data_IF_891058462929
#
_entry.id   IF_891058462929
#
_cell.length_a   1.000
_cell.length_b   1.000
_cell.length_c   1.000
_cell.angle_alpha   90.00
_cell.angle_beta   90.00
_cell.angle_gamma   90.00
#
_symmetry.space_group_name_H-M   'P 1'
#
loop_
_entity.id
_entity.type
_entity.pdbx_description
1 polymer ?
#
# COMPACT_ATOMS: atom_id res chain seq x y z
N UNK A 1 -9.76 -6.96 6.74
CA UNK A 1 -9.83 -8.88 6.77
C UNK A 1 -10.63 -9.04 5.71
N UNK A 2 -10.34 -9.69 5.03
CA UNK A 2 -10.72 -10.22 3.65
C UNK A 2 -10.99 -11.73 3.16
N UNK A 3 -12.07 -12.40 3.17
CA UNK A 3 -12.35 -14.02 2.74
C UNK A 3 -12.54 -13.81 1.09
N UNK A 4 -10.79 -15.01 0.77
CA UNK A 4 -10.94 -14.31 -0.57
C UNK A 4 -10.92 -16.46 -0.89
N UNK A 5 -11.58 -16.63 -2.13
CA UNK A 5 -11.50 -18.12 -3.01
C UNK A 5 -10.43 -18.23 -3.41
N UNK A 6 -9.03 -19.29 -3.75
CA UNK A 6 -8.04 -19.80 -4.32
C UNK A 6 -9.20 -20.80 -5.31
N UNK A 7 -8.96 -20.26 -6.62
CA UNK A 7 -9.69 -21.27 -7.58
C UNK A 7 -8.54 -22.25 -7.81
N UNK A 8 -7.76 -22.07 -8.06
CA UNK A 8 -7.13 -23.50 -7.91
C UNK A 8 -7.36 -24.48 -7.02
N UNK A 9 -7.73 -24.39 -5.75
CA UNK A 9 -7.90 -25.41 -4.69
C UNK A 9 -9.27 -25.76 -4.32
N UNK A 10 -10.26 -24.96 -5.18
CA UNK A 10 -11.63 -25.23 -5.27
C UNK A 10 -12.36 -26.55 -5.75
N UNK A 11 -12.64 -27.44 -4.83
CA UNK A 11 -13.97 -28.63 -5.72
C UNK A 11 -15.27 -27.92 -6.02
N UNK A 12 -15.15 -26.78 -5.74
CA UNK A 12 -16.67 -26.73 -6.37
C UNK A 12 -17.94 -27.76 -6.03
N UNK A 13 -17.97 -27.62 -4.46
CA UNK A 13 -18.81 -28.48 -3.53
C UNK A 13 -20.12 -28.01 -4.03
N UNK A 14 -21.23 -28.50 -4.15
CA UNK A 14 -22.82 -28.81 -4.33
C UNK A 14 -23.33 -28.01 -3.45
N UNK A 15 -22.60 -27.70 -2.00
CA UNK A 15 -23.16 -26.92 -1.00
C UNK A 15 -22.10 -25.94 -0.73
N UNK A 16 -21.85 -25.09 -1.03
CA UNK A 16 -20.62 -24.22 -0.59
C UNK A 16 -20.93 -23.10 0.59
N UNK A 17 -20.72 -23.25 1.96
CA UNK A 17 -20.84 -21.76 3.39
C UNK A 17 -20.15 -20.94 2.52
N UNK A 18 -18.95 -20.67 1.85
CA UNK A 18 -18.21 -19.91 1.59
C UNK A 18 -17.19 -19.74 3.10
N UNK A 19 -17.48 -20.55 4.09
CA UNK A 19 -16.32 -20.52 5.08
C UNK A 19 -15.54 -20.85 5.16
N UNK A 20 -14.42 -20.42 5.81
CA UNK A 20 -12.81 -20.25 5.55
C UNK A 20 -12.14 -21.80 6.64
N UNK A 21 -13.31 -22.07 7.59
CA UNK A 21 -12.72 -23.05 8.32
C UNK A 21 -13.18 -24.37 7.98
N UNK A 22 -14.66 -24.21 7.46
CA UNK A 22 -15.19 -25.51 6.87
C UNK A 22 -14.88 -26.01 5.51
N UNK A 23 -13.78 -25.07 4.49
CA UNK A 23 -13.18 -25.55 3.41
C UNK A 23 -13.01 -26.40 3.19
N UNK A 24 -13.27 -27.69 2.82
CA UNK A 24 -12.62 -29.27 3.01
C UNK A 24 -11.27 -28.92 2.29
N UNK A 25 -10.80 -28.26 1.33
CA UNK A 25 -9.75 -28.08 -0.35
C UNK A 25 -9.05 -26.93 0.54
N UNK A 26 -9.24 -26.12 1.95
CA UNK A 26 -9.03 -24.90 2.20
C UNK A 26 -9.26 -23.78 1.10
N UNK A 27 -9.87 -23.71 0.11
CA UNK A 27 -10.03 -22.92 -0.92
C UNK A 27 -10.04 -21.54 -0.13
N UNK A 28 -11.34 -21.97 0.47
CA UNK A 28 -11.10 -20.20 1.29
C UNK A 28 -10.19 -19.81 2.15
N UNK A 29 -9.90 -18.55 1.94
CA UNK A 29 -8.73 -18.14 3.10
C UNK A 29 -9.08 -16.71 3.50
N UNK A 30 -9.03 -16.69 4.58
CA UNK A 30 -8.89 -15.87 5.64
C UNK A 30 -7.48 -14.43 5.36
N UNK A 31 -7.60 -13.25 4.23
CA UNK A 31 -6.60 -12.06 4.11
C UNK A 31 -6.32 -11.16 5.31
N UNK A 32 -5.32 -11.28 5.48
CA UNK A 32 -4.90 -9.99 6.77
C UNK A 32 -5.57 -10.27 7.70
N UNK A 33 -5.04 -9.63 8.77
CA UNK A 33 -5.05 -9.74 10.27
C UNK A 33 -4.68 -8.33 10.98
N UNK A 34 -5.34 -7.92 12.09
CA UNK A 34 -5.58 -6.77 12.70
C UNK A 34 -4.04 -7.09 14.04
N UNK A 35 -3.26 -5.38 13.58
CA UNK A 35 -2.53 -5.68 14.03
C UNK A 35 -2.42 -4.49 15.21
N UNK A 36 -2.06 -4.60 16.44
CA UNK A 36 -1.34 -3.11 17.19
C UNK A 36 -0.63 -2.38 16.97
N UNK A 37 -0.38 -1.09 17.09
CA UNK A 37 1.11 -0.35 16.56
C UNK A 37 2.08 -1.15 17.50
N UNK A 38 2.36 -1.19 18.88
CA UNK A 38 3.19 -2.50 19.72
C UNK A 38 3.82 -3.40 18.97
N UNK A 39 2.36 -4.07 18.74
CA UNK A 39 3.44 -5.60 18.19
C UNK A 39 3.84 -5.56 16.79
N UNK A 40 3.18 -4.92 15.87
CA UNK A 40 4.07 -4.48 14.53
C UNK A 40 4.93 -3.84 14.86
N UNK A 41 5.35 -2.74 15.49
CA UNK A 41 6.90 -1.89 15.47
C UNK A 41 7.48 -3.39 16.30
N UNK A 42 6.88 -4.08 17.33
CA UNK A 42 8.27 -5.29 17.84
C UNK A 42 8.53 -6.18 16.29
N UNK A 43 8.03 -6.51 15.55
CA UNK A 43 7.88 -7.47 14.31
C UNK A 43 8.64 -6.42 13.65
N UNK A 44 8.84 -5.37 13.08
CA UNK A 44 9.67 -4.81 12.59
C UNK A 44 11.08 -4.94 12.78
N UNK A 45 11.39 -4.24 13.89
CA UNK A 45 12.84 -4.20 14.97
C UNK A 45 13.47 -5.39 14.89
N UNK A 46 12.82 -6.37 14.56
CA UNK A 46 13.79 -7.76 14.60
C UNK A 46 14.75 -7.70 13.24
N UNK A 47 14.27 -6.60 12.26
CA UNK A 47 15.42 -6.87 11.20
C UNK A 47 15.97 -5.39 11.21
N UNK A 48 16.25 -4.86 11.90
CA UNK A 48 16.80 -3.10 12.29
C UNK A 48 18.36 -3.37 12.20
N UNK A 49 18.61 -4.56 12.65
CA UNK A 49 20.57 -4.46 12.26
C UNK A 49 20.39 -4.84 10.53
N UNK A 50 19.51 -5.27 9.73
CA UNK A 50 19.07 -4.86 8.04
C UNK A 50 19.35 -4.24 7.75
N UNK A 51 18.49 -3.13 8.06
CA UNK A 51 17.87 -1.89 8.08
C UNK A 51 19.33 -0.86 8.10
N UNK A 52 20.03 -1.18 9.33
CA UNK A 52 21.16 0.08 9.38
C UNK A 52 22.24 -0.67 8.59
N UNK A 53 22.76 -1.85 8.34
CA UNK A 53 23.83 -2.29 7.50
C UNK A 53 23.13 -2.27 6.07
N UNK A 54 23.02 -1.83 5.23
CA UNK A 54 21.82 -1.74 4.31
C UNK A 54 21.90 -0.09 4.20
N UNK A 55 21.41 0.71 5.02
CA UNK A 55 21.42 1.76 4.59
C UNK A 55 19.55 2.18 4.66
N UNK A 56 18.97 0.93 4.45
CA UNK A 56 17.57 0.59 4.11
C UNK A 56 16.71 0.84 5.29
N UNK A 57 15.57 0.38 4.52
CA UNK A 57 14.48 0.66 6.04
C UNK A 57 13.27 -0.10 5.88
N UNK A 58 12.28 0.54 6.12
CA UNK A 58 10.65 0.00 6.15
C UNK A 58 10.01 1.12 4.96
N UNK A 59 8.84 -0.03 3.62
CA UNK A 59 8.69 0.97 2.99
C UNK A 59 6.48 0.21 3.58
N UNK A 60 5.65 0.83 3.46
CA UNK A 60 4.69 0.49 4.32
C UNK A 60 3.81 0.45 2.25
N UNK A 61 3.66 -0.68 1.85
CA UNK A 61 3.20 -1.21 0.63
C UNK A 61 1.66 -1.80 0.74
N UNK A 62 1.63 -3.04 -0.21
CA UNK A 62 0.80 -4.21 -0.09
C UNK A 62 -0.79 -3.44 -1.07
N UNK A 63 -1.55 -2.74 0.04
CA UNK A 63 -2.74 -2.61 -0.87
C UNK A 63 -2.88 -0.86 -1.03
N UNK A 64 -3.53 -0.25 -0.72
CA UNK A 64 -3.36 1.32 -0.72
C UNK A 64 -3.67 1.96 0.76
N UNK A 65 -1.70 2.17 0.94
CA UNK A 65 -1.39 2.85 2.56
C UNK A 65 -2.43 3.75 2.36
N UNK A 66 -2.89 4.81 1.98
CA UNK A 66 -3.65 5.77 2.07
C UNK A 66 -4.97 5.38 2.49
N UNK A 67 -5.80 4.50 2.44
CA UNK A 67 -6.66 3.91 3.31
C UNK A 67 -6.76 3.62 5.02
N UNK A 68 -5.77 3.15 4.71
CA UNK A 68 -4.95 3.33 6.64
C UNK A 68 -4.07 4.40 7.06
N UNK A 69 -4.09 5.81 6.24
CA UNK A 69 -3.11 6.78 6.75
C UNK A 69 -2.99 7.22 8.49
N UNK A 70 -4.24 6.95 9.06
CA UNK A 70 -3.66 7.33 10.66
C UNK A 70 -2.99 6.52 11.02
N UNK A 71 -3.12 5.42 10.48
CA UNK A 71 -2.37 4.34 11.21
C UNK A 71 -0.77 4.19 11.23
N UNK A 72 -0.82 4.41 9.41
CA UNK A 72 0.35 4.47 8.78
C UNK A 72 1.41 5.55 9.09
N UNK A 73 0.46 6.59 9.91
CA UNK A 73 1.77 7.88 10.33
C UNK A 73 1.80 7.86 11.48
N UNK A 74 1.06 7.01 12.46
CA UNK A 74 1.75 6.52 13.73
C UNK A 74 2.99 5.76 14.00
N UNK A 75 2.87 4.55 12.82
CA UNK A 75 3.52 3.91 12.91
C UNK A 75 5.31 4.59 12.20
N UNK A 76 4.68 5.35 11.00
CA UNK A 76 6.00 5.99 10.23
C UNK A 76 6.78 7.05 11.18
N UNK A 77 5.97 7.67 12.08
CA UNK A 77 6.54 8.64 13.57
C UNK A 77 7.22 7.69 14.11
N UNK A 78 6.87 6.58 14.58
CA UNK A 78 7.69 5.70 15.95
C UNK A 78 8.50 5.10 15.18
N UNK A 79 8.72 4.84 13.22
CA UNK A 79 10.04 4.11 12.79
C UNK A 79 11.10 5.04 13.22
N UNK A 80 10.67 6.25 13.08
CA UNK A 80 11.40 7.71 12.62
C UNK A 80 11.82 7.88 13.95
N UNK A 81 11.73 7.57 15.33
CA UNK A 81 12.02 8.05 16.53
C UNK A 81 12.91 6.85 16.51
N UNK A 82 13.42 5.73 16.14
CA UNK A 82 14.16 4.56 16.20
C UNK A 82 15.29 4.95 15.18
N UNK A 83 15.58 6.15 14.24
CA UNK A 83 16.27 6.08 12.79
C UNK A 83 15.98 5.62 12.02
N UNK A 84 15.48 4.53 11.82
CA UNK A 84 14.75 3.49 10.85
C UNK A 84 13.75 4.52 9.13
N UNK A 85 15.07 4.54 8.16
CA UNK A 85 14.20 5.45 6.92
C UNK A 85 12.83 4.97 6.45
N UNK A 86 12.15 5.55 6.09
CA UNK A 86 10.87 5.11 5.62
C UNK A 86 10.28 5.63 4.29
N UNK A 87 9.60 4.37 3.76
CA UNK A 87 8.69 5.10 2.76
C UNK A 87 7.70 4.96 2.64
N UNK A 88 6.66 5.04 1.69
CA UNK A 88 5.25 5.14 1.51
C UNK A 88 5.24 4.46 -0.09
N UNK A 89 4.38 3.36 -0.22
CA UNK A 89 3.84 3.15 -2.00
C UNK A 89 2.08 3.14 -1.86
N UNK A 90 2.04 4.14 -3.02
CA UNK A 90 0.66 4.59 -3.22
C UNK A 90 0.06 4.84 -4.61
N UNK A 91 -0.45 5.35 -5.14
CA UNK A 91 -1.67 5.60 -6.18
C UNK A 91 -1.85 6.95 -6.26
N UNK A 92 -1.56 7.35 -4.76
CA UNK A 92 -2.07 8.65 -4.65
C UNK A 92 -3.39 9.14 -4.73
N UNK A 93 -4.33 8.65 -4.84
CA UNK A 93 -5.97 9.07 -5.14
C UNK A 93 -6.72 8.94 -3.57
N UNK A 94 -6.18 10.05 -3.57
CA UNK A 94 -7.25 10.29 -2.00
C UNK A 94 -7.28 12.18 -1.54
N UNK A 95 -8.05 12.61 -0.75
CA UNK A 95 -7.97 13.58 -0.49
C UNK A 95 -6.40 14.53 0.15
N UNK A 96 -5.77 15.54 -0.26
CA UNK A 96 -4.44 15.63 0.44
C UNK A 96 -4.27 15.93 1.23
N UNK A 97 -5.65 16.49 2.14
CA UNK A 97 -5.58 16.41 3.84
C UNK A 97 -4.88 15.36 4.38
N UNK A 98 -5.33 14.01 3.75
CA UNK A 98 -5.47 12.87 4.15
C UNK A 98 -3.72 12.32 3.78
N UNK A 99 -3.37 12.46 2.62
CA UNK A 99 -2.05 12.09 2.16
C UNK A 99 -0.58 13.09 3.09
N UNK A 100 -0.94 14.48 3.02
CA UNK A 100 0.54 15.57 3.07
C UNK A 100 1.00 15.34 4.33
N UNK A 101 0.26 14.77 5.38
CA UNK A 101 0.28 14.56 7.34
C UNK A 101 1.52 13.15 7.09
N UNK A 102 0.74 12.19 5.84
CA UNK A 102 1.86 10.57 5.73
C UNK A 102 3.02 11.02 5.12
N UNK A 103 2.78 11.94 4.18
CA UNK A 103 4.07 12.27 3.30
C UNK A 103 5.22 13.33 4.15
N UNK A 104 4.83 13.99 5.15
CA UNK A 104 5.52 14.46 5.63
C UNK A 104 6.25 13.99 6.88
N UNK A 105 5.64 12.40 6.90
CA UNK A 105 6.25 11.71 8.13
C UNK A 105 7.15 10.01 7.65
N UNK A 106 6.96 10.64 6.54
CA UNK A 106 8.15 9.56 5.39
C UNK A 106 8.93 9.86 4.87
N UNK A 107 10.39 9.11 4.93
CA UNK A 107 11.53 9.70 3.80
C UNK A 107 11.25 10.23 2.37
N UNK A 108 10.27 9.00 2.26
CA UNK A 108 10.36 8.97 0.51
C UNK A 108 8.85 8.65 -0.22
N UNK A 109 8.05 9.05 -1.12
CA UNK A 109 7.16 8.45 -1.65
C UNK A 109 7.28 7.87 -2.71
N UNK A 110 7.14 6.65 -2.87
CA UNK A 110 7.13 5.72 -4.06
C UNK A 110 5.30 6.01 -4.93
N UNK A 111 5.56 6.77 -5.46
CA UNK A 111 3.78 7.28 -6.68
C UNK A 111 4.26 6.59 -8.02
N UNK A 112 2.84 6.00 -7.47
CA UNK A 112 2.30 4.98 -8.85
C UNK A 112 1.66 6.18 -9.96
N UNK A 113 2.15 6.38 -11.02
CA UNK A 113 1.25 6.71 -12.46
C UNK A 113 1.40 5.59 -13.13
N UNK A 114 -0.05 5.41 -13.54
CA UNK A 114 -0.43 4.08 -13.67
C UNK A 114 -0.61 4.19 -15.38
N UNK A 115 -1.98 4.70 -15.80
CA UNK A 115 -2.48 4.60 -16.69
C UNK A 115 -2.61 6.51 -17.15
N UNK A 116 -1.47 7.04 -18.42
CA UNK A 116 -1.74 8.67 -18.49
C UNK A 116 -2.84 9.20 -19.16
N UNK A 117 -3.75 8.04 -19.97
CA UNK A 117 -4.80 8.66 -20.76
C UNK A 117 -6.31 8.45 -19.71
N UNK A 118 -6.71 9.63 -19.40
CA UNK A 118 -7.51 9.96 -18.43
C UNK A 118 -8.97 8.89 -18.60
N UNK A 119 -9.53 8.36 -20.05
CA UNK A 119 -10.58 7.66 -20.11
C UNK A 119 -10.30 6.29 -19.81
N UNK A 120 -9.29 5.82 -20.17
CA UNK A 120 -8.59 4.64 -19.89
C UNK A 120 -8.10 4.64 -18.52
N UNK A 121 -7.83 5.34 -17.87
CA UNK A 121 -7.33 5.45 -16.36
C UNK A 121 -8.83 4.78 -15.91
N UNK A 122 -9.88 5.82 -16.34
CA UNK A 122 -11.24 6.07 -15.57
C UNK A 122 -11.60 4.43 -15.93
N UNK A 123 -12.30 4.06 -16.64
CA UNK A 123 -12.23 2.55 -17.19
C UNK A 123 -11.55 1.46 -16.55
N UNK A 124 -10.37 1.77 -16.33
CA UNK A 124 -9.93 0.36 -16.13
C UNK A 124 -9.32 0.44 -14.97
N UNK A 125 -8.79 1.39 -14.14
CA UNK A 125 -8.31 1.90 -12.60
C UNK A 125 -9.40 2.35 -11.82
N UNK A 126 -10.39 2.82 -12.28
CA UNK A 126 -11.42 3.81 -11.65
C UNK A 126 -10.83 4.90 -10.81
N UNK A 127 -9.54 5.31 -11.15
CA UNK A 127 -8.85 6.13 -10.39
C UNK A 127 -9.37 7.78 -11.17
N UNK A 128 -9.39 8.54 -10.31
CA UNK A 128 -9.62 9.83 -10.34
C UNK A 128 -8.42 10.74 -10.79
N UNK A 129 -7.95 10.69 -12.53
CA UNK A 129 -6.77 11.07 -12.64
C UNK A 129 -6.57 12.48 -11.88
N UNK A 130 -7.15 13.83 -12.04
CA UNK A 130 -6.97 15.11 -11.80
C UNK A 130 -6.32 15.28 -10.12
N UNK A 131 -7.01 14.17 -9.62
CA UNK A 131 -7.24 14.42 -8.34
C UNK A 131 -5.67 14.09 -7.84
N UNK A 132 -4.60 12.64 -8.61
CA UNK A 132 -3.71 11.72 -8.63
C UNK A 132 -2.54 12.87 -9.13
N UNK A 133 -2.78 13.76 -10.04
CA UNK A 133 -1.89 14.73 -10.67
C UNK A 133 -1.83 15.70 -9.94
N UNK A 134 -3.06 16.43 -9.38
CA UNK A 134 -2.87 17.76 -8.18
C UNK A 134 -2.07 17.17 -7.03
N UNK A 135 -2.33 16.01 -6.62
CA UNK A 135 -1.41 15.58 -5.42
C UNK A 135 0.36 15.40 -5.76
N UNK A 136 0.57 14.88 -6.96
CA UNK A 136 1.45 14.37 -7.11
C UNK A 136 2.75 15.80 -7.44
N UNK A 137 1.55 16.97 -8.41
CA UNK A 137 2.11 18.31 -8.21
C UNK A 137 2.76 18.99 -6.64
N UNK A 138 1.56 19.20 -6.03
CA UNK A 138 1.56 19.45 -4.48
C UNK A 138 2.36 19.19 -3.53
N UNK A 139 2.89 17.55 -4.07
CA UNK A 139 3.84 16.83 -2.59
C UNK A 139 5.19 17.80 -3.59
N UNK A 140 5.47 17.26 -4.64
CA UNK A 140 6.67 18.43 -5.07
C UNK A 140 6.99 19.67 -4.93
N UNK A 141 6.22 20.25 -5.12
CA UNK A 141 6.07 21.65 -4.75
C UNK A 141 6.06 21.88 -3.42
N UNK A 142 5.58 20.99 -2.02
CA UNK A 142 6.51 20.96 -1.01
C UNK A 142 7.57 20.22 -0.68
N UNK A 143 8.25 20.22 -1.22
CA UNK A 143 9.62 19.74 -1.39
C UNK A 143 9.66 18.23 -0.60
N UNK A 144 8.09 17.73 -0.75
CA UNK A 144 8.95 15.64 -0.48
C UNK A 144 9.63 15.51 -1.33
N UNK A 145 10.54 14.45 -0.75
CA UNK A 145 10.95 13.35 -1.75
C UNK A 145 10.14 12.22 -2.54
N UNK A 146 9.78 12.54 -3.77
CA UNK A 146 8.78 11.71 -3.88
C UNK A 146 9.53 11.03 -6.02
N UNK A 147 9.19 9.53 -6.01
CA UNK A 147 9.89 8.88 -7.02
C UNK A 147 8.68 8.29 -8.09
N UNK A 148 8.46 9.04 -9.25
CA UNK A 148 7.87 8.66 -9.77
C UNK A 148 7.57 7.69 -10.59
N UNK A 149 7.01 6.45 -10.25
CA UNK A 149 7.14 4.86 -11.19
C UNK A 149 5.70 4.75 -11.83
N UNK A 150 6.14 3.78 -12.89
CA UNK A 150 5.24 3.43 -13.96
C UNK A 150 5.69 2.15 -14.73
N UNK A 151 4.88 1.36 -14.07
CA UNK A 151 4.73 -0.08 -14.87
C UNK A 151 4.40 -0.38 -16.41
N UNK A 152 5.63 -1.06 -16.97
CA UNK A 152 5.59 -1.48 -18.30
C UNK A 152 4.24 -2.48 -18.66
N UNK A 153 3.32 -1.97 -19.17
CA UNK A 153 2.46 -3.62 -19.47
C UNK A 153 2.25 -3.23 -21.19
N UNK A 154 2.18 -3.90 -21.99
CA UNK A 154 1.93 -4.22 -23.13
C UNK A 154 0.37 -3.72 -23.33
N UNK A 155 -0.31 -2.80 -24.18
CA UNK A 155 -1.38 -2.65 -24.03
C UNK A 155 -1.97 -1.72 -23.32
N UNK A 156 -1.10 -0.98 -22.58
CA UNK A 156 -1.75 -0.36 -21.51
C UNK A 156 -0.61 1.25 -21.11
N UNK A 157 0.61 0.50 -20.68
CA UNK A 157 1.52 1.60 -20.14
C UNK A 157 3.01 1.69 -21.06
N UNK A 158 2.71 1.04 -21.98
CA UNK A 158 4.26 0.38 -22.82
C UNK A 158 3.94 1.80 -23.97
#
# INVERSE_FOLDING_TARGET
>A
IQTVRRESKCLRCSRCQQDVVECPSGAWQQIGRDVTLDNLLKEVLKDEVFFRASGGGVTLSGGEVLMQAEFAARLLRRLREWGIRTAIETAGDTAYRRFFPLAQACDEVLFDLKIMDETLAREQLRMNMPRVLDNFTRLVEAHIHVIPRVPLIPGFTL
#
